data_IF_230923621732
#
_entry.id   IF_230923621732
#
_cell.length_a   1.000
_cell.length_b   1.000
_cell.length_c   1.000
_cell.angle_alpha   90.00
_cell.angle_beta   90.00
_cell.angle_gamma   90.00
#
_symmetry.space_group_name_H-M   'P 1'
#
loop_
_entity.id
_entity.type
_entity.pdbx_description
1 polymer ?
#
# COMPACT_ATOMS: atom_id res chain seq x y z
N UNK A 1 -34.63 39.96 36.85
CA UNK A 1 -33.92 38.61 35.48
C UNK A 1 -33.11 39.05 35.15
N UNK A 2 -32.22 38.03 35.50
CA UNK A 2 -30.79 37.96 35.36
C UNK A 2 -30.33 37.67 33.62
N UNK A 3 -30.09 38.82 32.76
CA UNK A 3 -29.71 38.34 31.54
C UNK A 3 -28.61 37.75 31.35
N UNK A 4 -28.76 36.58 31.26
CA UNK A 4 -27.97 35.48 30.07
C UNK A 4 -27.00 36.51 29.02
N UNK A 5 -25.84 36.89 29.53
CA UNK A 5 -24.91 37.14 28.15
C UNK A 5 -24.98 35.81 27.45
N UNK A 6 -25.27 35.95 26.18
CA UNK A 6 -25.12 35.13 25.05
C UNK A 6 -23.51 34.58 25.06
N UNK A 7 -23.49 33.25 25.00
CA UNK A 7 -22.16 32.38 25.08
C UNK A 7 -21.71 32.75 23.35
N UNK A 8 -20.07 32.98 23.61
CA UNK A 8 -20.03 33.41 21.95
C UNK A 8 -19.68 32.25 21.39
N UNK A 9 -19.97 32.12 20.27
CA UNK A 9 -19.20 30.88 19.33
C UNK A 9 -17.91 30.39 19.88
N UNK A 10 -16.97 31.38 19.48
CA UNK A 10 -15.75 31.45 20.26
C UNK A 10 -15.38 30.51 21.64
N UNK A 11 -16.07 31.06 22.71
CA UNK A 11 -15.87 30.71 23.81
C UNK A 11 -16.92 29.11 23.92
N UNK A 12 -17.77 29.02 23.01
CA UNK A 12 -18.46 27.82 22.83
C UNK A 12 -17.23 26.89 21.94
N UNK A 13 -16.71 27.05 21.09
CA UNK A 13 -15.58 26.18 20.70
C UNK A 13 -14.86 26.31 20.85
N UNK A 14 -14.17 26.80 22.22
CA UNK A 14 -12.63 26.68 23.37
C UNK A 14 -13.28 25.62 24.47
N UNK A 15 -14.72 25.24 24.57
CA UNK A 15 -15.01 24.64 25.51
C UNK A 15 -14.60 23.33 25.73
N UNK A 16 -14.03 22.34 26.52
CA UNK A 16 -13.47 21.06 26.37
C UNK A 16 -14.49 20.09 25.91
N UNK A 17 -15.65 19.81 26.32
CA UNK A 17 -16.90 19.32 26.36
C UNK A 17 -17.24 19.38 24.23
N UNK A 18 -17.04 20.63 23.64
CA UNK A 18 -16.81 20.88 22.61
C UNK A 18 -15.93 20.27 21.65
N UNK A 19 -14.53 20.68 22.07
CA UNK A 19 -13.76 19.80 21.48
C UNK A 19 -13.77 18.71 21.35
N UNK A 20 -13.84 18.07 22.01
CA UNK A 20 -14.01 16.60 22.47
C UNK A 20 -15.02 15.78 21.41
N UNK A 21 -16.23 16.67 21.39
CA UNK A 21 -17.13 16.61 20.55
C UNK A 21 -17.35 16.55 18.99
N UNK A 22 -16.40 17.80 18.90
CA UNK A 22 -16.28 18.18 17.29
C UNK A 22 -14.70 17.58 16.52
N UNK A 23 -13.89 16.61 17.90
CA UNK A 23 -12.71 16.46 17.73
C UNK A 23 -12.46 15.69 16.41
N UNK A 24 -12.17 15.18 15.58
CA UNK A 24 -12.05 14.41 14.19
C UNK A 24 -10.80 13.18 14.88
N UNK A 25 -11.01 13.18 16.12
CA UNK A 25 -9.90 11.59 16.97
C UNK A 25 -11.06 11.69 18.32
N UNK A 26 -11.78 10.57 17.82
CA UNK A 26 -12.60 9.50 18.97
C UNK A 26 -11.56 8.32 19.57
N UNK A 27 -12.03 8.18 20.83
CA UNK A 27 -11.78 7.21 21.29
C UNK A 27 -11.63 5.77 20.51
N UNK A 28 -12.67 5.51 19.62
CA UNK A 28 -12.46 4.22 18.72
C UNK A 28 -11.12 4.53 17.53
N UNK A 29 -11.18 5.96 17.22
CA UNK A 29 -9.78 6.13 16.26
C UNK A 29 -8.26 5.65 17.42
N UNK A 30 -8.54 6.01 18.26
CA UNK A 30 -6.95 5.75 18.94
C UNK A 30 -6.89 4.19 19.45
N UNK A 31 -8.03 3.83 20.22
CA UNK A 31 -8.03 2.42 20.02
C UNK A 31 -7.38 1.41 18.83
N UNK A 32 -8.20 2.16 17.58
CA UNK A 32 -7.54 1.41 16.41
C UNK A 32 -6.49 1.76 15.58
N UNK A 33 -5.73 2.94 15.75
CA UNK A 33 -4.43 2.97 16.05
C UNK A 33 -3.83 1.90 16.52
N UNK A 34 -4.09 1.91 17.80
CA UNK A 34 -2.92 0.62 18.98
C UNK A 34 -2.79 -0.66 18.31
N UNK A 35 -4.02 -1.15 17.41
CA UNK A 35 -3.73 -2.29 17.17
C UNK A 35 -2.51 -2.29 16.26
N UNK A 36 -1.82 -2.97 16.76
CA UNK A 36 -0.46 -3.74 16.07
C UNK A 36 -0.96 -4.98 15.42
N UNK A 37 -0.52 -5.39 13.59
CA UNK A 37 -1.23 -6.19 12.75
C UNK A 37 -0.50 -7.06 13.03
N UNK A 38 -0.79 -8.53 13.25
CA UNK A 38 0.34 -9.58 13.17
C UNK A 38 1.27 -9.69 11.57
N UNK A 39 2.22 -9.68 12.44
CA UNK A 39 3.62 -10.37 11.39
C UNK A 39 3.86 -11.52 11.10
N UNK A 40 3.85 -11.96 9.76
CA UNK A 40 4.91 -13.11 9.60
C UNK A 40 5.63 -13.86 10.24
N UNK A 41 5.78 -15.12 10.68
CA UNK A 41 6.77 -15.50 11.73
C UNK A 41 8.21 -15.44 10.94
N UNK A 42 8.23 -15.41 9.80
CA UNK A 42 9.67 -14.79 8.84
C UNK A 42 10.19 -13.55 9.55
N UNK A 43 9.13 -12.50 9.67
CA UNK A 43 9.65 -11.45 10.09
C UNK A 43 10.07 -10.93 11.06
N UNK A 44 10.10 -12.01 12.50
CA UNK A 44 10.12 -12.00 13.89
C UNK A 44 12.07 -11.34 13.99
N UNK A 45 12.57 -12.68 12.97
CA UNK A 45 14.04 -12.20 12.85
C UNK A 45 14.17 -10.97 12.59
N UNK A 46 15.20 -10.33 13.04
CA UNK A 46 16.11 -9.32 12.55
C UNK A 46 16.99 -9.30 10.91
N UNK A 47 17.00 -10.31 10.90
CA UNK A 47 17.64 -10.62 8.99
C UNK A 47 16.81 -11.42 8.65
N UNK A 48 16.64 -11.33 7.32
CA UNK A 48 15.74 -11.75 6.31
C UNK A 48 16.36 -12.15 4.52
N UNK A 49 16.71 -12.98 3.89
CA UNK A 49 16.99 -13.52 2.93
C UNK A 49 16.50 -13.81 1.70
N UNK A 50 16.55 -13.55 0.53
CA UNK A 50 15.66 -14.38 -0.57
C UNK A 50 16.02 -15.62 -0.89
N UNK A 51 15.11 -16.85 -1.39
CA UNK A 51 15.57 -17.88 -1.87
C UNK A 51 14.39 -18.31 -2.74
N UNK A 52 14.73 -18.62 -3.80
CA UNK A 52 14.36 -19.68 -5.30
C UNK A 52 13.71 -20.54 -5.19
N UNK A 53 12.52 -20.25 -4.94
CA UNK A 53 10.99 -21.01 -4.94
C UNK A 53 11.00 -22.12 -6.10
N UNK A 54 11.71 -23.07 -6.24
CA UNK A 54 11.84 -23.92 -7.69
C UNK A 54 10.32 -24.65 -7.97
N UNK A 55 9.45 -24.81 -7.05
CA UNK A 55 8.46 -25.63 -7.08
C UNK A 55 7.45 -25.07 -7.79
N UNK A 56 7.52 -23.43 -8.16
CA UNK A 56 6.79 -22.88 -8.97
C UNK A 56 6.81 -22.80 -10.31
N UNK A 57 6.07 -23.22 -11.33
CA UNK A 57 6.07 -23.13 -12.70
C UNK A 57 5.01 -22.78 -13.56
N UNK A 58 5.76 -21.39 -14.10
CA UNK A 58 4.81 -20.37 -15.17
C UNK A 58 4.62 -20.87 -16.76
N UNK A 59 3.65 -20.67 -17.40
CA UNK A 59 3.69 -20.76 -18.86
C UNK A 59 4.64 -19.12 -19.27
N UNK A 60 5.56 -18.86 -20.31
CA UNK A 60 5.83 -17.97 -20.59
C UNK A 60 5.05 -17.15 -21.94
N UNK A 61 4.15 -16.36 -21.65
CA UNK A 61 3.69 -15.27 -22.91
C UNK A 61 4.57 -14.79 -23.84
N UNK A 62 3.95 -15.35 -25.01
CA UNK A 62 5.04 -14.56 -26.25
C UNK A 62 5.31 -13.67 -26.05
N UNK A 63 4.74 -12.52 -26.17
CA UNK A 63 4.48 -10.97 -25.70
C UNK A 63 5.19 -9.94 -25.11
N UNK A 64 4.71 -10.95 -24.00
CA UNK A 64 5.69 -10.36 -22.67
C UNK A 64 6.95 -11.00 -22.71
N UNK A 65 7.37 -12.09 -23.33
CA UNK A 65 8.32 -12.38 -23.52
C UNK A 65 9.28 -11.13 -24.43
N UNK A 66 9.16 -10.31 -25.26
CA UNK A 66 9.28 -9.81 -26.52
C UNK A 66 9.57 -8.33 -25.45
N UNK A 67 8.54 -8.10 -24.78
CA UNK A 67 8.14 -6.44 -24.06
C UNK A 67 8.89 -6.15 -22.81
N UNK A 68 8.99 -7.06 -22.16
CA UNK A 68 9.71 -7.72 -20.71
C UNK A 68 10.98 -8.81 -20.85
N UNK A 69 12.11 -8.55 -21.62
CA UNK A 69 12.96 -9.25 -21.75
C UNK A 69 14.08 -10.02 -20.40
N UNK A 70 14.34 -8.72 -19.83
CA UNK A 70 14.79 -8.38 -19.01
C UNK A 70 14.05 -9.16 -17.55
N UNK A 71 12.90 -9.39 -17.51
CA UNK A 71 11.70 -9.59 -16.34
C UNK A 71 11.04 -11.04 -16.68
N UNK A 72 11.02 -11.57 -17.29
CA UNK A 72 10.73 -12.76 -17.55
C UNK A 72 10.66 -13.90 -17.36
N UNK A 73 11.87 -13.59 -17.12
CA UNK A 73 12.79 -15.17 -16.35
C UNK A 73 12.69 -15.20 -14.90
N UNK A 74 12.10 -14.17 -14.57
CA UNK A 74 12.19 -13.92 -12.74
C UNK A 74 11.60 -15.14 -12.27
N UNK A 75 12.51 -15.69 -10.82
CA UNK A 75 11.81 -16.23 -10.34
C UNK A 75 11.50 -16.41 -9.08
N UNK A 76 10.46 -17.00 -8.19
CA UNK A 76 9.49 -17.10 -7.66
C UNK A 76 10.34 -16.95 -6.68
N UNK A 77 10.19 -15.73 -5.40
CA UNK A 77 11.22 -15.72 -4.26
C UNK A 77 10.76 -15.97 -2.79
N UNK A 78 10.88 -16.45 -2.09
CA UNK A 78 10.61 -17.25 -0.86
C UNK A 78 11.13 -16.30 0.59
N UNK A 79 10.84 -15.60 1.48
CA UNK A 79 11.59 -15.22 2.40
C UNK A 79 11.80 -16.15 3.61
N UNK A 80 13.49 -16.26 4.09
CA UNK A 80 13.93 -16.84 4.86
C UNK A 80 14.36 -16.28 5.81
N UNK A 81 14.06 -16.81 7.15
CA UNK A 81 15.04 -15.92 8.48
C UNK A 81 16.38 -16.38 8.74
N UNK A 82 16.79 -15.54 9.02
CA UNK A 82 18.23 -15.57 9.51
C UNK A 82 18.96 -15.39 10.86
N UNK A 83 19.26 -16.05 11.85
CA UNK A 83 18.92 -15.71 13.00
C UNK A 83 20.61 -15.63 13.32
N UNK A 84 21.61 -16.22 12.25
CA UNK A 84 23.04 -16.05 12.40
C UNK A 84 23.71 -15.50 11.34
N UNK A 85 23.01 -14.28 10.61
CA UNK A 85 23.62 -14.18 9.31
C UNK A 85 25.00 -14.01 8.71
N UNK A 86 25.58 -14.13 8.29
CA UNK A 86 27.10 -13.85 7.86
C UNK A 86 27.30 -12.06 7.71
N UNK A 87 28.31 -11.72 7.63
CA UNK A 87 28.84 -10.47 7.57
C UNK A 87 28.68 -9.72 6.26
N UNK A 88 28.21 -10.51 5.27
CA UNK A 88 28.13 -10.03 3.65
C UNK A 88 26.73 -9.72 3.93
N UNK A 89 25.42 -10.49 4.42
CA UNK A 89 24.08 -10.63 4.54
C UNK A 89 23.74 -9.51 5.67
N UNK A 90 24.35 -9.34 6.41
CA UNK A 90 24.03 -7.83 7.41
C UNK A 90 24.46 -6.74 6.93
N UNK A 91 25.43 -6.52 6.28
CA UNK A 91 25.83 -5.24 5.58
C UNK A 91 24.90 -4.65 4.62
N UNK A 92 24.57 -6.24 3.50
CA UNK A 92 23.29 -5.84 2.77
C UNK A 92 21.61 -4.97 2.99
N UNK A 93 22.14 -5.88 4.33
CA UNK A 93 20.29 -5.72 5.07
C UNK A 93 20.70 -4.20 5.50
N UNK A 94 21.91 -3.91 6.14
CA UNK A 94 21.66 -2.45 7.23
C UNK A 94 22.34 -1.30 6.25
N UNK A 95 21.90 -1.63 4.81
CA UNK A 95 22.76 -0.87 3.73
C UNK A 95 21.59 0.31 3.79
N UNK A 96 21.79 1.44 3.83
CA UNK A 96 20.64 2.68 3.72
C UNK A 96 20.02 2.50 2.04
N UNK A 97 18.71 2.87 2.42
CA UNK A 97 18.06 3.13 1.19
C UNK A 97 17.27 4.38 1.44
N UNK A 98 16.91 4.67 0.00
CA UNK A 98 15.71 5.44 -0.18
C UNK A 98 14.47 4.93 -0.60
N UNK A 99 13.57 5.25 -0.73
CA UNK A 99 12.07 4.41 -1.24
C UNK A 99 10.99 5.07 -1.54
N UNK A 100 10.64 4.86 -2.49
CA UNK A 100 9.30 5.74 -2.82
C UNK A 100 8.15 4.97 -3.17
N UNK A 101 6.96 5.44 -2.80
CA UNK A 101 5.70 4.63 -2.46
C UNK A 101 4.80 5.57 -2.99
N UNK A 102 3.67 4.86 -4.15
CA UNK A 102 2.75 5.49 -4.55
C UNK A 102 1.48 4.78 -4.36
N UNK A 103 0.57 5.22 -4.11
CA UNK A 103 -0.63 4.66 -4.08
C UNK A 103 -1.62 5.07 -5.83
N UNK A 104 -1.98 4.02 -6.29
CA UNK A 104 -2.39 4.04 -7.92
C UNK A 104 -3.57 3.37 -7.81
N UNK A 105 -4.78 3.89 -9.08
CA UNK A 105 -6.31 3.50 -8.79
C UNK A 105 -6.99 3.97 -7.66
N UNK A 106 -8.04 3.35 -7.54
CA UNK A 106 -9.27 3.11 -6.48
C UNK A 106 -8.75 2.52 -5.14
N UNK A 107 -9.20 3.51 -4.10
CA UNK A 107 -8.59 3.18 -2.89
C UNK A 107 -9.19 1.42 -2.22
N UNK A 108 -8.52 1.19 -1.56
CA UNK A 108 -8.66 0.06 -1.04
C UNK A 108 -9.06 0.38 0.53
N UNK A 109 -9.32 -0.71 1.38
CA UNK A 109 -9.13 -0.74 2.98
C UNK A 109 -7.80 -1.12 3.19
N UNK A 110 -6.72 -0.84 4.10
CA UNK A 110 -5.61 -1.52 4.34
C UNK A 110 -4.16 -1.13 3.34
N UNK A 111 -4.36 0.43 2.55
CA UNK A 111 -3.47 0.76 1.66
C UNK A 111 -2.00 1.74 2.60
N UNK A 112 -2.87 2.28 3.83
CA UNK A 112 -2.01 2.66 4.62
C UNK A 112 -1.16 1.83 5.72
N UNK A 113 -1.95 0.45 5.90
CA UNK A 113 -0.79 -0.06 6.49
C UNK A 113 0.33 -0.91 5.49
N UNK A 114 0.21 -0.87 4.40
CA UNK A 114 1.28 -1.54 3.53
C UNK A 114 2.71 -0.05 3.74
N UNK A 115 2.07 1.46 3.81
CA UNK A 115 2.93 2.38 4.10
C UNK A 115 3.44 2.13 5.56
N UNK A 116 2.70 1.77 5.80
CA UNK A 116 3.25 1.95 7.96
C UNK A 116 3.99 0.41 7.76
N UNK A 117 3.85 -0.73 7.33
CA UNK A 117 5.07 -1.83 7.33
C UNK A 117 5.86 -1.59 6.76
N UNK A 118 5.88 -0.72 5.76
CA UNK A 118 7.30 -0.23 4.50
C UNK A 118 8.16 0.24 5.60
N UNK A 119 7.73 1.63 6.19
CA UNK A 119 8.30 2.26 7.29
C UNK A 119 8.98 1.65 8.23
N UNK A 120 8.01 0.72 8.73
CA UNK A 120 8.98 0.08 10.13
C UNK A 120 10.02 -0.89 9.87
N UNK A 121 9.79 -1.36 8.87
CA UNK A 121 10.82 -2.64 7.95
C UNK A 121 12.15 -1.82 7.64
N UNK A 122 12.26 -0.69 7.05
CA UNK A 122 12.92 -0.02 6.75
C UNK A 122 13.55 0.83 7.43
N UNK A 123 12.80 1.45 8.67
CA UNK A 123 13.17 1.93 10.42
C UNK A 123 14.45 0.85 10.21
N UNK A 124 13.40 0.09 10.85
CA UNK A 124 14.19 -1.48 11.54
C UNK A 124 15.29 -1.74 10.90
N UNK A 125 15.47 -2.01 9.97
CA UNK A 125 16.99 -1.95 9.19
C UNK A 125 18.10 -1.16 8.97
N UNK A 126 17.95 0.19 8.68
CA UNK A 126 18.76 1.37 9.26
C UNK A 126 17.81 2.62 9.63
N UNK A 127 18.26 3.40 10.68
CA UNK A 127 17.45 4.57 11.25
C UNK A 127 17.39 5.52 10.12
N UNK A 128 18.60 5.69 8.83
CA UNK A 128 18.56 6.74 7.78
C UNK A 128 18.19 6.40 6.97
N UNK A 129 17.04 5.11 6.49
CA UNK A 129 16.16 4.80 5.57
C UNK A 129 15.50 6.13 5.52
N UNK A 130 14.73 6.73 4.48
CA UNK A 130 14.00 7.89 3.71
C UNK A 130 13.46 7.11 3.32
N UNK A 131 11.93 7.48 2.99
CA UNK A 131 10.53 6.94 2.97
C UNK A 131 9.78 7.99 2.30
N UNK A 132 9.81 7.89 0.62
CA UNK A 132 8.98 9.49 -0.18
C UNK A 132 7.54 8.81 -0.33
N UNK A 133 6.34 9.78 -0.24
CA UNK A 133 5.07 9.20 -0.31
C UNK A 133 5.22 10.53 -1.76
N UNK A 134 4.89 9.69 -2.75
CA UNK A 134 4.40 10.59 -4.32
C UNK A 134 2.78 10.78 -3.75
N UNK A 135 2.45 12.33 -4.15
CA UNK A 135 1.26 12.80 -3.91
C UNK A 135 0.33 12.77 -5.38
N UNK A 136 -0.76 12.35 -5.41
CA UNK A 136 -1.81 12.20 -6.14
C UNK A 136 -1.50 11.16 -7.27
N UNK A 137 -0.90 10.19 -6.94
CA UNK A 137 -0.51 8.87 -7.40
C UNK A 137 0.32 8.49 -8.57
N UNK A 138 0.07 8.20 -9.78
CA UNK A 138 1.41 7.97 -11.01
C UNK A 138 1.60 9.76 -10.96
N UNK A 139 0.46 10.42 -11.71
CA UNK A 139 0.56 12.04 -11.68
C UNK A 139 2.36 12.52 -10.74
N UNK A 140 2.17 11.89 -9.58
CA UNK A 140 3.36 13.08 -8.35
C UNK A 140 4.69 12.18 -9.11
N UNK A 141 4.58 11.23 -9.81
CA UNK A 141 5.62 10.27 -10.15
C UNK A 141 6.36 11.21 -11.36
N UNK A 142 5.67 11.43 -11.94
CA UNK A 142 5.66 12.15 -13.73
C UNK A 142 6.07 13.64 -12.95
N UNK A 143 5.50 14.29 -12.04
CA UNK A 143 5.71 15.62 -11.80
C UNK A 143 6.52 16.35 -10.48
N UNK A 144 7.40 14.85 -10.27
CA UNK A 144 7.81 15.01 -9.39
C UNK A 144 7.87 15.51 -8.20
N UNK A 145 6.31 15.46 -7.72
CA UNK A 145 5.41 16.02 -6.14
C UNK A 145 5.72 14.67 -5.28
N UNK A 146 6.30 14.69 -4.61
CA UNK A 146 6.98 13.56 -3.39
C UNK A 146 7.00 14.32 -2.19
N UNK A 147 7.04 13.89 -1.19
CA UNK A 147 7.02 13.80 0.33
C UNK A 147 7.75 12.73 1.27
N UNK A 148 8.51 13.59 1.95
CA UNK A 148 9.44 12.52 3.09
C UNK A 148 8.47 11.87 4.00
N UNK A 149 7.72 10.93 4.14
CA UNK A 149 6.95 10.49 5.22
C UNK A 149 7.82 10.03 6.33
N UNK A 150 7.62 10.63 8.08
CA UNK A 150 8.03 10.76 8.89
C UNK A 150 6.79 9.93 9.78
N UNK A 151 7.40 9.50 11.09
CA UNK A 151 6.54 8.59 11.98
C UNK A 151 5.68 9.28 12.53
N UNK A 152 5.28 10.46 12.79
CA UNK A 152 4.38 11.50 13.11
C UNK A 152 3.05 11.17 11.99
N UNK A 153 3.38 11.22 10.79
CA UNK A 153 2.81 11.11 9.50
C UNK A 153 1.92 9.67 9.40
N UNK A 154 2.72 8.89 9.52
CA UNK A 154 2.60 7.12 9.33
C UNK A 154 1.85 6.99 10.85
N UNK A 155 2.30 7.25 12.01
CA UNK A 155 1.51 6.75 12.78
C UNK A 155 -0.16 7.59 13.19
N UNK A 156 -0.30 8.48 12.38
CA UNK A 156 -1.79 9.37 12.27
C UNK A 156 -2.73 8.40 11.30
N UNK A 157 -2.18 7.65 10.51
CA UNK A 157 -2.89 6.83 9.45
C UNK A 157 -2.51 5.33 10.06
N UNK A 158 -1.96 5.11 10.61
CA UNK A 158 -1.87 3.50 11.11
C UNK A 158 -3.37 2.83 11.24
N UNK A 159 -3.85 1.84 10.63
CA UNK A 159 -4.86 0.97 10.48
C UNK A 159 -6.00 1.65 10.16
N UNK A 160 -6.27 2.75 9.40
CA UNK A 160 -6.86 3.82 9.10
C UNK A 160 -7.07 2.99 7.31
N UNK A 161 -8.56 3.34 7.23
CA UNK A 161 -8.88 3.35 5.09
C UNK A 161 -8.44 4.64 4.12
N UNK A 162 -8.59 4.32 3.58
CA UNK A 162 -8.65 5.11 2.54
C UNK A 162 -7.23 5.45 2.36
N UNK A 163 -6.88 6.20 0.99
CA UNK A 163 -5.94 6.78 0.76
C UNK A 163 -5.50 7.94 0.92
N UNK A 164 -5.82 8.79 1.95
CA UNK A 164 -6.00 9.93 2.38
C UNK A 164 -4.21 10.51 2.77
N UNK A 165 -3.22 9.67 3.16
CA UNK A 165 -1.91 10.03 3.32
C UNK A 165 -1.08 10.68 2.75
N UNK A 166 -1.22 9.98 0.91
CA UNK A 166 -0.17 10.53 -0.17
C UNK A 166 -1.62 11.01 -1.06
N UNK A 167 -2.79 10.72 -1.21
CA UNK A 167 -3.74 10.53 -2.05
C UNK A 167 -3.49 9.45 -3.17
N UNK A 168 -4.44 9.48 -3.95
CA UNK A 168 -4.68 8.69 -5.17
C UNK A 168 -4.74 9.59 -6.91
N UNK A 169 -4.25 8.75 -7.56
CA UNK A 169 -4.73 8.99 -8.79
C UNK A 169 -4.37 7.36 -10.07
N UNK A 170 -5.39 8.09 -11.27
CA UNK A 170 -5.31 7.12 -12.08
C UNK A 170 -4.54 6.94 -13.62
N UNK A 171 -3.49 8.07 -13.30
CA UNK A 171 -3.07 8.35 -14.60
C UNK A 171 -1.83 6.90 -15.34
N UNK A 172 -1.66 6.57 -16.26
CA UNK A 172 -1.29 5.80 -16.75
C UNK A 172 0.16 6.18 -17.33
N UNK A 173 1.57 5.65 -16.82
CA UNK A 173 2.53 5.85 -17.50
C UNK A 173 2.90 4.99 -19.01
N UNK A 174 2.25 5.24 -19.76
CA UNK A 174 1.76 4.48 -20.87
C UNK A 174 2.63 5.39 -22.33
N UNK A 175 3.20 6.79 -22.02
CA UNK A 175 3.95 7.07 -23.22
C UNK A 175 6.02 7.23 -23.15
N UNK A 176 6.29 6.76 -24.03
CA UNK A 176 7.96 7.33 -23.60
C UNK A 176 8.10 8.26 -23.10
N UNK A 177 7.55 9.55 -23.10
CA UNK A 177 7.64 11.00 -22.62
C UNK A 177 8.05 10.94 -20.82
N UNK A 178 6.13 10.50 -20.55
CA UNK A 178 6.30 9.77 -19.15
C UNK A 178 7.40 8.81 -18.16
N UNK A 179 7.08 7.60 -18.84
CA UNK A 179 8.38 6.76 -18.46
C UNK A 179 9.99 7.76 -18.64
N UNK A 180 10.27 8.46 -19.42
CA UNK A 180 11.46 9.32 -19.20
C UNK A 180 11.43 10.53 -17.88
N UNK A 181 10.06 10.98 -17.82
CA UNK A 181 10.14 11.93 -16.84
C UNK A 181 9.85 10.86 -15.23
N UNK A 182 9.58 9.59 -15.91
CA UNK A 182 9.34 8.73 -14.24
C UNK A 182 10.64 8.52 -14.00
N UNK A 183 11.66 8.31 -14.62
CA UNK A 183 12.57 7.74 -14.57
C UNK A 183 13.81 8.84 -14.24
N UNK A 184 13.64 10.09 -14.26
CA UNK A 184 14.19 10.95 -13.79
C UNK A 184 13.89 11.53 -12.83
N UNK A 185 12.68 11.42 -12.22
CA UNK A 185 12.21 11.50 -10.49
C UNK A 185 12.90 10.54 -9.97
N UNK A 186 12.79 9.31 -10.24
CA UNK A 186 13.91 8.54 -9.32
C UNK A 186 15.12 8.61 -9.08
N UNK A 187 15.60 8.85 -10.36
CA UNK A 187 16.78 9.52 -10.38
C UNK A 187 17.10 10.61 -9.31
N UNK A 188 16.40 11.58 -9.54
CA UNK A 188 16.45 13.18 -8.72
C UNK A 188 16.46 12.89 -7.29
N UNK A 189 15.08 11.74 -7.10
CA UNK A 189 15.20 11.03 -5.71
C UNK A 189 16.22 10.62 -4.84
N UNK A 190 17.40 10.28 -5.88
CA UNK A 190 18.26 9.20 -5.64
C UNK A 190 16.92 7.75 -4.94
N UNK A 191 16.55 7.17 -5.47
CA UNK A 191 16.04 6.24 -5.01
C UNK A 191 16.44 4.61 -5.38
N UNK A 192 16.57 3.97 -4.18
CA UNK A 192 16.68 2.61 -4.49
C UNK A 192 16.01 1.72 -4.96
N UNK A 193 14.56 1.84 -4.59
CA UNK A 193 13.16 1.52 -5.24
C UNK A 193 11.79 2.56 -5.13
N UNK A 194 10.85 1.82 -6.14
CA UNK A 194 9.51 2.38 -5.80
C UNK A 194 8.79 1.74 -6.04
N UNK A 195 7.79 1.43 -4.90
CA UNK A 195 6.67 0.84 -4.62
C UNK A 195 5.83 0.89 -4.96
N UNK A 196 4.53 0.34 -6.34
CA UNK A 196 3.27 1.06 -6.64
C UNK A 196 2.40 -0.16 -6.19
N UNK A 197 1.81 0.41 -5.16
CA UNK A 197 0.25 -0.20 -4.54
C UNK A 197 -0.91 0.22 -5.52
N UNK A 198 -1.27 -1.15 -6.08
CA UNK A 198 -2.27 -0.57 -7.22
C UNK A 198 -3.49 -1.97 -7.51
N UNK A 199 -3.97 -1.30 -8.24
CA UNK A 199 -4.52 -2.98 -9.49
C UNK A 199 -3.63 -3.58 -10.13
N UNK A 200 -4.03 -4.12 -11.50
CA UNK A 200 -4.00 -4.82 -12.88
C UNK A 200 -3.33 -3.92 -13.41
N UNK A 201 -3.87 -2.60 -13.65
CA UNK A 201 -2.99 -1.50 -14.75
C UNK A 201 -2.15 -1.21 -13.63
N UNK A 202 -2.03 -0.83 -12.71
CA UNK A 202 -0.78 -0.54 -12.06
C UNK A 202 0.06 -1.26 -11.95
N UNK A 203 0.13 -2.18 -11.90
CA UNK A 203 1.18 -3.57 -11.73
C UNK A 203 1.74 -4.05 -12.96
N UNK A 204 1.28 -3.69 -14.15
CA UNK A 204 1.42 -4.05 -15.44
C UNK A 204 2.12 -2.47 -15.67
N UNK A 205 1.67 -1.33 -15.20
CA UNK A 205 2.95 -0.02 -15.33
C UNK A 205 4.44 -0.71 -14.44
N UNK A 206 3.96 -1.33 -13.49
CA UNK A 206 4.93 -1.05 -12.53
C UNK A 206 6.30 -2.28 -13.20
N UNK A 207 5.80 -2.99 -14.08
CA UNK A 207 6.58 -4.32 -14.63
C UNK A 207 7.50 -3.68 -15.81
N UNK A 208 6.52 -2.57 -16.77
CA UNK A 208 7.09 -1.75 -17.93
C UNK A 208 8.03 -1.28 -16.86
N UNK A 209 8.30 -0.01 -15.90
CA UNK A 209 8.93 0.46 -15.22
C UNK A 209 9.86 0.17 -14.73
N UNK A 210 9.76 -1.29 -14.25
CA UNK A 210 10.85 -2.35 -13.61
C UNK A 210 11.96 -2.93 -14.59
N UNK A 211 11.60 -2.97 -16.11
CA UNK A 211 12.54 -3.25 -17.45
C UNK A 211 13.13 -2.08 -17.48
N UNK A 212 12.18 -0.72 -17.50
CA UNK A 212 13.08 0.69 -17.70
C UNK A 212 13.87 1.36 -17.20
N UNK A 213 13.78 0.82 -15.93
CA UNK A 213 14.69 1.27 -14.63
C UNK A 213 15.82 0.00 -13.75
N UNK A 214 16.27 -1.08 -14.66
CA UNK A 214 16.74 -2.22 -14.07
C UNK A 214 18.27 -1.54 -14.08
N UNK A 215 18.21 -0.84 -15.66
CA UNK A 215 20.02 -0.66 -15.54
C UNK A 215 20.59 0.99 -14.64
N UNK A 216 19.74 1.65 -14.04
CA UNK A 216 19.74 2.47 -13.58
C UNK A 216 19.72 2.26 -11.78
N UNK A 217 19.52 0.66 -11.67
CA UNK A 217 19.91 0.16 -10.07
C UNK A 217 18.59 0.27 -9.25
N UNK A 218 17.32 0.86 -9.54
CA UNK A 218 16.41 0.86 -9.11
C UNK A 218 15.63 0.31 -9.16
N UNK A 219 15.20 -0.74 -8.08
CA UNK A 219 13.78 -1.29 -7.75
C UNK A 219 12.74 -0.91 -8.01
N UNK A 220 11.44 -1.78 -8.68
CA UNK A 220 10.14 -1.65 -8.62
C UNK A 220 9.44 -2.83 -8.24
N UNK A 221 8.60 -2.58 -6.83
CA UNK A 221 7.96 -3.67 -6.48
C UNK A 221 6.17 -3.73 -6.35
N UNK A 222 5.84 -4.08 -7.22
CA UNK A 222 4.26 -4.30 -7.05
C UNK A 222 3.42 -4.84 -6.08
N UNK A 223 2.53 -4.14 -5.19
CA UNK A 223 1.39 -4.29 -4.37
C UNK A 223 0.04 -4.65 -4.62
N UNK A 224 -0.49 -5.65 -4.89
CA UNK A 224 -1.50 -6.58 -4.95
C UNK A 224 -2.95 -5.75 -4.29
N UNK A 225 -3.72 -4.62 -4.87
CA UNK A 225 -4.90 -3.94 -4.47
C UNK A 225 -5.85 -3.71 -4.92
N UNK A 226 -6.59 -4.46 -4.62
CA UNK A 226 -8.34 -4.41 -5.82
C UNK A 226 -9.58 -4.48 -4.61
N UNK A 227 -10.34 -4.11 -4.24
CA UNK A 227 -11.30 -4.72 -3.79
C UNK A 227 -12.42 -5.60 -4.81
N UNK A 228 -12.17 -5.55 -5.82
CA UNK A 228 -12.70 -6.14 -7.04
C UNK A 228 -12.28 -8.17 -6.79
N UNK A 229 -10.84 -8.22 -6.19
CA UNK A 229 -10.79 -9.86 -5.75
C UNK A 229 -10.05 -10.42 -7.19
N UNK A 230 -9.87 -9.52 -8.60
CA UNK A 230 -9.27 -9.85 -9.45
C UNK A 230 -7.90 -10.23 -10.06
N UNK A 231 -7.43 -10.10 -8.98
CA UNK A 231 -5.35 -10.33 -9.00
C UNK A 231 -5.36 -11.18 -7.80
N UNK A 232 -5.53 -12.63 -8.72
CA UNK A 232 -5.20 -13.37 -8.17
C UNK A 232 -4.03 -14.10 -9.10
N UNK A 233 -2.82 -14.94 -8.57
CA UNK A 233 -2.28 -15.57 -9.02
C UNK A 233 -1.84 -17.36 -8.94
N UNK A 234 -1.90 -17.51 -9.72
CA UNK A 234 -2.19 -19.44 -9.84
C UNK A 234 -0.48 -19.79 -11.49
N UNK A 235 0.35 -21.35 -10.41
CA UNK A 235 0.70 -21.60 -11.53
C UNK A 235 -0.21 -22.18 -12.50
N UNK A 236 1.28 -22.32 -13.30
CA UNK A 236 0.51 -23.73 -14.29
C UNK A 236 -0.34 -25.05 -13.57
N UNK A 237 -0.17 -25.61 -12.69
CA UNK A 237 -0.35 -27.01 -12.25
C UNK A 237 -2.07 -26.26 -11.20
N UNK A 238 -1.82 -25.28 -11.40
CA UNK A 238 -2.90 -24.32 -9.97
C UNK A 238 -2.06 -24.01 -8.14
N UNK A 239 -1.19 -24.32 -8.36
CA UNK A 239 -0.40 -24.15 -7.15
C UNK A 239 -0.71 -22.07 -6.82
N UNK A 240 -1.05 -22.11 -5.60
CA UNK A 240 -1.57 -20.39 -5.23
C UNK A 240 -0.04 -19.64 -4.93
N UNK A 241 0.17 -19.11 -5.64
CA UNK A 241 1.14 -17.71 -5.31
C UNK A 241 0.32 -16.24 -4.59
N UNK A 242 -0.87 -15.66 -5.86
CA UNK A 242 -1.33 -14.78 -5.05
C UNK A 242 -2.95 -15.42 -4.82
N UNK A 243 -3.14 -15.62 -3.51
CA UNK A 243 -4.75 -16.10 -3.29
C UNK A 243 -5.87 -14.83 -3.28
N UNK A 244 -5.42 -13.35 -3.01
CA UNK A 244 -6.54 -12.50 -2.78
C UNK A 244 -5.53 -11.00 -2.75
N UNK A 245 -5.87 -10.00 -3.49
CA UNK A 245 -5.73 -8.76 -3.11
C UNK A 245 -5.84 -8.59 -1.77
N UNK A 246 -5.05 -6.97 -1.50
CA UNK A 246 -5.54 -6.85 -0.41
C UNK A 246 -6.89 -5.82 -0.60
N UNK A 247 -8.04 -4.61 0.07
CA UNK A 247 -9.06 -4.49 0.39
C UNK A 247 -10.26 -5.35 0.11
N UNK A 248 -10.26 -6.54 -0.69
CA UNK A 248 -11.69 -7.38 -0.61
C UNK A 248 -12.11 -7.97 0.01
N UNK A 249 -11.71 -8.37 1.18
CA UNK A 249 -12.17 -8.99 3.00
C UNK A 249 -12.87 -7.92 3.42
N UNK A 250 -12.19 -6.39 3.03
CA UNK A 250 -12.86 -5.27 3.67
C UNK A 250 -14.21 -5.25 3.28
N UNK A 251 -14.22 -5.25 1.92
CA UNK A 251 -15.27 -4.63 0.91
C UNK A 251 -16.23 -5.79 0.93
N UNK A 252 -15.95 -7.25 0.76
CA UNK A 252 -16.91 -7.61 0.66
C UNK A 252 -17.69 -7.99 2.28
N UNK A 253 -17.11 -8.19 3.14
CA UNK A 253 -17.44 -8.16 4.54
C UNK A 253 -18.42 -6.95 4.47
N UNK A 254 -18.18 -5.57 4.39
CA UNK A 254 -19.06 -4.43 4.58
C UNK A 254 -19.95 -4.48 3.57
N UNK A 255 -20.03 -5.00 2.13
CA UNK A 255 -21.27 -5.45 1.55
C UNK A 255 -22.24 -6.21 2.22
N UNK A 256 -22.10 -7.20 2.17
CA UNK A 256 -22.60 -8.63 3.43
C UNK A 256 -23.30 -7.99 4.46
N UNK A 257 -22.65 -7.11 5.14
CA UNK A 257 -23.01 -6.34 6.39
C UNK A 257 -24.57 -6.07 6.06
N UNK A 258 -24.48 -4.71 5.21
CA UNK A 258 -25.86 -4.44 4.56
C UNK A 258 -26.61 -5.31 3.84
N UNK A 259 -26.52 -5.82 2.68
CA UNK A 259 -27.19 -7.04 2.43
C UNK A 259 -28.02 -7.75 3.44
N UNK A 260 -27.13 -8.12 4.30
CA UNK A 260 -28.05 -9.22 5.39
C UNK A 260 -28.91 -7.88 6.32
N UNK A 261 -28.47 -6.44 6.39
CA UNK A 261 -29.68 -5.47 6.82
C UNK A 261 -30.68 -5.51 5.99
N UNK A 262 -30.52 -5.41 5.10
CA UNK A 262 -31.71 -5.13 3.98
C UNK A 262 -32.70 -6.92 3.73
N UNK A 263 -31.94 -8.21 4.06
CA UNK A 263 -32.74 -8.96 3.96
C UNK A 263 -33.54 -9.01 5.12
N UNK A 264 -33.22 -8.41 6.57
CA UNK A 264 -33.84 -8.59 7.75
C UNK A 264 -35.23 -7.71 7.52
N UNK A 265 -34.74 -6.57 6.92
CA UNK A 265 -36.29 -5.27 7.42
C UNK A 265 -37.20 -6.54 5.70
N UNK A 266 -36.78 -6.72 5.07
CA UNK A 266 -37.46 -7.15 3.80
C UNK A 266 -38.52 -8.54 4.17
N UNK A 267 -37.76 -9.24 5.54
CA UNK A 267 -38.12 -10.49 6.03
C UNK A 267 -39.33 -9.59 7.11
N UNK A 268 -39.15 -8.54 7.46
CA UNK A 268 -40.12 -7.79 8.89
C UNK A 268 -41.37 -7.70 7.92
N UNK A 269 -41.16 -7.02 6.68
CA UNK A 269 -42.41 -6.36 5.73
C UNK A 269 -42.10 -6.88 4.55
N UNK A 270 -43.03 -7.67 4.16
CA UNK A 270 -43.40 -8.24 3.06
C UNK A 270 -43.57 -8.09 1.74
N UNK A 271 -42.70 -6.83 1.78
CA UNK A 271 -43.58 -5.72 0.47
C UNK A 271 -42.10 -5.15 -0.22
N UNK A 272 -40.90 -5.63 -0.24
CA UNK A 272 -39.68 -4.81 -0.60
C UNK A 272 -39.31 -6.09 -1.79
N UNK A 273 -38.74 -5.23 -2.92
CA UNK A 273 -37.87 -6.38 -3.66
C UNK A 273 -36.63 -5.14 -3.42
N UNK A 274 -35.29 -5.66 -3.03
CA UNK A 274 -34.07 -4.66 -3.11
C UNK A 274 -33.36 -5.42 -4.24
N UNK A 275 -32.39 -4.66 -5.19
CA UNK A 275 -31.77 -5.11 -6.16
C UNK A 275 -30.73 -4.47 -5.77
N UNK A 276 -29.27 -5.03 -5.48
CA UNK A 276 -27.96 -4.35 -4.71
C UNK A 276 -27.57 -5.08 -5.44
#
# INVERSE_FOLDING_TARGET
MIEKEPISLKKLMSHPEVLKATSNVNQELLERREYNPPICDVFKSRYNYLETLEEYCFELDRETKKQLPDLINNKVQGVRSADSPDTSLQKAYDKKRRIGVVFSGGPAPGGHNVIAGIYDAAKKANPDNKIFGFILGPDGIIENEAKELTQELVDRYRNLGGFSMIKTGRTKIDTPEKMALSKQTCKDLNLDALVIVGGDDSNTNAAFLAQEMKKDGVQVIGVPKTIDGDIQVRDSKGKVLCAMSFGFHTAARSFAKEISNLCNDCSSDVKYWHIC
#
